data_IF_388969590928
#
_entry.id   IF_388969590928
#
_cell.length_a   1.000
_cell.length_b   1.000
_cell.length_c   1.000
_cell.angle_alpha   90.00
_cell.angle_beta   90.00
_cell.angle_gamma   90.00
#
_symmetry.space_group_name_H-M   'P 1'
#
loop_
_entity.id
_entity.type
_entity.pdbx_description
1 polymer ?
#
# COMPACT_ATOMS: atom_id res chain seq x y z
N UNK A 1 46.53 20.66 -2.92
CA UNK A 1 46.32 19.21 -2.71
C UNK A 1 44.80 19.08 -3.02
N UNK A 2 44.26 18.62 -4.26
CA UNK A 2 42.82 18.13 -4.66
C UNK A 2 42.66 16.48 -3.15
N UNK A 3 41.63 16.41 -2.57
CA UNK A 3 41.32 15.27 -2.07
C UNK A 3 40.39 14.52 -2.77
N UNK A 4 41.30 13.31 -2.81
CA UNK A 4 40.67 12.17 -3.82
C UNK A 4 39.73 11.68 -3.43
N UNK A 5 38.05 11.70 -4.29
CA UNK A 5 36.89 11.60 -3.83
C UNK A 5 37.13 9.72 -3.81
N UNK A 6 36.43 8.80 -2.64
CA UNK A 6 36.56 7.86 -2.56
C UNK A 6 36.04 7.04 -3.63
N UNK A 7 36.63 5.94 -3.96
CA UNK A 7 35.81 5.04 -5.46
C UNK A 7 34.77 4.60 -4.81
N UNK A 8 33.58 4.61 -5.91
CA UNK A 8 32.43 3.96 -6.07
C UNK A 8 32.31 2.48 -4.58
N UNK A 9 33.16 1.59 -4.85
CA UNK A 9 33.29 0.74 -3.84
C UNK A 9 33.84 0.62 -3.01
N UNK A 10 34.65 1.42 -2.50
CA UNK A 10 34.68 2.16 -1.03
C UNK A 10 33.37 2.78 -0.56
N UNK A 11 32.22 3.19 -0.83
CA UNK A 11 31.04 3.53 -0.64
C UNK A 11 30.00 2.53 -0.31
N UNK A 12 30.21 1.41 -1.04
CA UNK A 12 29.40 -0.06 -1.19
C UNK A 12 29.97 -0.70 0.42
N UNK A 13 30.81 -0.19 0.77
CA UNK A 13 31.43 -1.26 2.11
C UNK A 13 31.50 -0.89 3.32
N UNK A 14 30.40 0.32 3.52
CA UNK A 14 30.11 1.02 4.54
C UNK A 14 28.78 1.08 5.27
N UNK A 15 27.87 0.55 4.18
CA UNK A 15 26.83 0.39 4.14
C UNK A 15 25.85 1.59 3.33
N UNK A 16 26.62 2.44 2.64
CA UNK A 16 26.16 3.46 1.91
C UNK A 16 26.53 3.20 0.59
N UNK A 17 24.86 2.89 0.24
CA UNK A 17 24.36 2.72 -0.89
C UNK A 17 25.02 3.45 -2.16
N UNK A 18 25.54 3.21 -3.26
CA UNK A 18 25.55 4.16 -4.34
C UNK A 18 24.51 4.58 -4.50
N UNK A 19 24.26 6.16 -3.68
CA UNK A 19 23.98 7.44 -4.06
C UNK A 19 23.87 7.83 -5.69
N UNK A 20 22.35 7.53 -6.72
CA UNK A 20 22.61 8.34 -7.34
C UNK A 20 23.22 9.86 -6.88
N UNK A 21 23.80 10.37 -7.31
CA UNK A 21 24.33 11.74 -7.19
C UNK A 21 23.12 12.74 -6.96
N UNK A 22 22.80 13.92 -6.12
CA UNK A 22 21.80 14.66 -5.12
C UNK A 22 21.60 15.68 -6.82
N UNK A 23 22.39 15.84 -7.58
CA UNK A 23 21.99 16.62 -9.12
C UNK A 23 21.49 15.07 -9.90
N UNK A 24 20.36 15.81 -10.81
CA UNK A 24 20.35 15.17 -11.82
C UNK A 24 21.57 15.14 -12.82
N UNK A 25 21.58 13.66 -13.15
CA UNK A 25 22.78 14.09 -14.45
C UNK A 25 22.39 14.06 -15.62
N UNK A 26 22.56 15.06 -16.09
CA UNK A 26 22.20 15.23 -17.43
C UNK A 26 22.67 14.45 -18.55
N UNK A 27 22.31 13.47 -18.96
CA UNK A 27 22.94 12.51 -19.48
C UNK A 27 23.20 13.06 -20.98
N UNK A 28 24.32 13.34 -21.11
CA UNK A 28 25.11 13.39 -22.53
C UNK A 28 25.40 12.27 -22.85
N UNK A 29 23.95 11.82 -24.21
CA UNK A 29 24.38 10.46 -24.92
C UNK A 29 25.63 10.32 -25.47
N UNK A 30 26.15 11.77 -25.84
CA UNK A 30 27.47 11.35 -26.51
C UNK A 30 28.51 11.11 -25.89
N UNK A 31 28.85 11.79 -24.48
CA UNK A 31 29.66 11.18 -23.84
C UNK A 31 29.51 9.65 -23.14
N UNK A 32 28.12 8.97 -23.05
CA UNK A 32 27.51 8.22 -22.45
C UNK A 32 28.09 7.45 -23.58
N UNK A 33 27.49 7.33 -24.76
CA UNK A 33 27.60 6.56 -25.49
C UNK A 33 29.19 6.31 -26.56
N UNK A 34 30.05 7.14 -26.41
CA UNK A 34 31.21 6.82 -27.17
C UNK A 34 32.74 7.85 -26.02
N UNK A 35 32.36 8.36 -25.02
CA UNK A 35 32.98 8.54 -23.57
C UNK A 35 33.24 9.98 -23.51
N UNK A 36 34.31 10.81 -23.11
CA UNK A 36 34.32 11.75 -22.74
C UNK A 36 34.90 12.75 -23.43
N UNK A 37 34.33 13.86 -23.95
CA UNK A 37 35.02 14.77 -25.08
C UNK A 37 34.80 13.80 -26.59
N UNK A 38 34.17 13.02 -26.78
CA UNK A 38 33.90 12.19 -27.59
C UNK A 38 33.14 12.84 -28.77
N UNK A 39 33.89 13.59 -30.20
CA UNK A 39 32.76 14.42 -31.06
C UNK A 39 31.50 13.38 -31.73
N UNK A 40 31.77 12.05 -31.42
CA UNK A 40 31.34 10.76 -32.09
C UNK A 40 31.90 9.50 -32.24
N UNK A 41 31.16 8.50 -32.48
CA UNK A 41 31.62 6.91 -32.47
C UNK A 41 33.37 7.50 -33.90
N UNK A 42 34.07 6.19 -33.73
CA UNK A 42 35.36 6.14 -34.20
C UNK A 42 34.95 5.99 -35.56
N UNK A 43 35.84 6.02 -36.24
CA UNK A 43 35.29 5.89 -37.81
C UNK A 43 35.35 4.67 -38.59
N UNK A 44 35.86 3.80 -37.89
CA UNK A 44 35.34 2.26 -38.11
C UNK A 44 34.05 1.29 -37.87
N UNK A 45 33.12 2.45 -36.74
CA UNK A 45 32.35 1.81 -36.39
C UNK A 45 31.02 2.64 -36.81
N UNK A 46 30.57 1.76 -37.40
CA UNK A 46 28.99 2.06 -37.84
C UNK A 46 28.20 1.39 -36.97
N UNK A 47 27.95 2.13 -35.83
CA UNK A 47 26.76 2.38 -34.73
C UNK A 47 25.62 3.18 -35.09
N UNK A 48 24.50 2.76 -35.25
CA UNK A 48 23.34 3.79 -35.06
C UNK A 48 22.46 3.20 -33.50
N UNK A 49 22.15 4.73 -33.17
CA UNK A 49 21.36 4.40 -31.99
C UNK A 49 20.29 5.43 -32.56
N UNK A 50 18.78 4.81 -31.72
CA UNK A 50 17.49 5.77 -31.48
C UNK A 50 17.12 5.13 -30.52
N UNK A 51 16.70 6.87 -29.69
CA UNK A 51 16.05 6.56 -28.71
C UNK A 51 15.13 7.97 -28.55
N UNK A 52 13.98 8.03 -27.76
CA UNK A 52 13.05 8.59 -27.84
C UNK A 52 13.62 9.93 -26.20
N UNK A 53 14.16 10.41 -26.71
CA UNK A 53 14.42 12.38 -26.07
C UNK A 53 13.02 12.39 -24.93
N UNK A 54 11.93 12.51 -25.11
CA UNK A 54 11.19 13.06 -24.03
C UNK A 54 10.62 11.82 -23.40
N UNK A 55 11.07 10.10 -23.09
CA UNK A 55 11.52 9.26 -22.63
C UNK A 55 12.10 9.34 -21.33
N UNK A 56 13.59 9.76 -22.10
CA UNK A 56 15.23 10.09 -21.70
C UNK A 56 14.44 11.07 -20.56
N UNK A 57 14.08 12.32 -20.91
CA UNK A 57 13.91 13.41 -20.23
C UNK A 57 13.03 13.66 -19.08
N UNK A 58 12.24 12.32 -19.37
CA UNK A 58 10.72 12.14 -18.30
C UNK A 58 11.57 11.31 -16.91
N UNK A 59 12.71 10.98 -17.21
CA UNK A 59 12.97 10.05 -16.09
C UNK A 59 13.34 10.28 -14.76
N UNK A 60 12.41 9.82 -13.86
CA UNK A 60 12.72 10.28 -12.54
C UNK A 60 13.67 9.35 -11.71
N UNK A 61 14.84 10.18 -10.83
CA UNK A 61 15.50 9.22 -9.52
C UNK A 61 14.84 8.51 -8.97
N UNK A 62 15.34 7.28 -8.60
CA UNK A 62 14.42 6.05 -7.67
C UNK A 62 15.44 6.47 -6.45
N UNK A 63 15.34 6.25 -5.55
CA UNK A 63 15.61 5.87 -4.35
C UNK A 63 14.94 4.23 -4.17
N UNK A 64 15.65 3.05 -3.79
CA UNK A 64 15.21 1.96 -3.33
C UNK A 64 14.44 2.15 -2.05
N UNK A 65 13.60 1.22 -1.73
CA UNK A 65 12.65 0.13 -2.50
C UNK A 65 11.27 1.01 -3.01
N UNK A 66 11.31 2.12 -3.58
CA UNK A 66 10.15 2.92 -4.07
C UNK A 66 10.12 3.26 -5.58
N UNK A 67 10.93 1.94 -6.41
CA UNK A 67 10.92 2.18 -8.25
C UNK A 67 9.06 2.17 -8.51
N UNK A 68 7.92 2.00 -8.44
CA UNK A 68 6.95 1.77 -9.21
C UNK A 68 6.47 2.93 -8.64
N UNK A 69 6.83 3.74 -7.59
CA UNK A 69 6.76 5.48 -7.75
C UNK A 69 7.38 6.35 -8.57
N UNK A 70 8.47 5.90 -8.79
CA UNK A 70 9.37 6.60 -9.66
C UNK A 70 9.13 6.09 -11.38
N UNK A 71 8.34 4.88 -11.39
CA UNK A 71 8.21 4.70 -12.99
C UNK A 71 6.90 5.06 -13.06
N UNK A 72 6.08 5.43 -12.71
CA UNK A 72 4.99 6.08 -12.50
C UNK A 72 4.41 7.53 -12.59
N UNK A 73 6.07 8.01 -11.91
CA UNK A 73 5.73 9.50 -12.19
C UNK A 73 6.62 9.78 -13.63
N UNK A 74 7.70 8.94 -13.75
CA UNK A 74 8.64 9.15 -14.98
C UNK A 74 7.93 8.82 -16.67
N UNK A 75 6.80 7.92 -16.43
CA UNK A 75 5.93 7.48 -17.54
C UNK A 75 5.26 8.50 -17.69
N UNK A 76 4.69 9.67 -16.73
CA UNK A 76 4.01 10.96 -16.68
C UNK A 76 4.23 11.77 -17.35
N UNK A 77 5.56 12.05 -16.57
CA UNK A 77 6.69 13.21 -17.01
C UNK A 77 6.32 13.16 -18.57
N UNK A 78 7.04 11.75 -19.05
CA UNK A 78 7.55 11.68 -20.60
C UNK A 78 6.34 11.67 -21.69
N UNK A 79 5.08 11.22 -21.12
CA UNK A 79 3.70 11.49 -21.92
C UNK A 79 2.91 12.71 -21.70
N UNK A 80 3.36 13.66 -20.77
CA UNK A 80 3.50 15.37 -20.85
C UNK A 80 4.65 15.93 -21.64
N UNK A 81 5.28 15.66 -21.60
CA UNK A 81 6.96 16.29 -22.57
C UNK A 81 7.29 16.75 -21.52
N UNK A 82 7.16 16.28 -20.37
CA UNK A 82 8.17 17.55 -19.10
C UNK A 82 9.40 17.33 -18.92
N UNK A 83 10.46 17.74 -18.97
CA UNK A 83 11.91 17.57 -18.62
C UNK A 83 12.48 17.48 -16.84
N UNK A 84 13.17 16.54 -16.96
CA UNK A 84 13.59 16.65 -15.03
C UNK A 84 13.74 17.96 -14.39
N UNK A 85 13.98 18.79 -15.19
CA UNK A 85 13.83 20.11 -14.30
C UNK A 85 13.20 20.77 -14.56
N UNK A 86 11.94 20.71 -15.22
CA UNK A 86 11.06 21.40 -15.03
C UNK A 86 10.35 21.74 -13.72
N UNK A 87 9.18 22.68 -13.25
CA UNK A 87 9.09 22.76 -12.05
C UNK A 87 7.79 22.05 -11.80
N UNK A 88 7.08 21.56 -13.03
CA UNK A 88 5.52 20.68 -12.49
C UNK A 88 6.19 19.55 -13.36
N UNK A 89 7.61 19.01 -13.24
CA UNK A 89 7.82 17.55 -13.22
C UNK A 89 7.87 16.66 -11.66
N UNK A 90 6.91 15.79 -12.02
CA UNK A 90 6.43 14.96 -11.27
C UNK A 90 7.72 13.96 -10.71
N UNK A 91 8.28 14.19 -9.37
CA UNK A 91 9.21 13.22 -8.56
C UNK A 91 8.60 12.24 -7.59
N UNK A 92 9.35 11.23 -7.54
CA UNK A 92 9.12 10.02 -6.90
C UNK A 92 7.99 10.30 -5.20
N UNK A 93 8.50 11.41 -4.88
CA UNK A 93 8.26 11.74 -3.37
C UNK A 93 6.48 12.19 -3.95
N UNK A 94 5.89 13.02 -4.88
CA UNK A 94 4.92 13.62 -5.01
C UNK A 94 3.84 11.93 -5.43
N UNK A 95 4.53 10.75 -5.84
CA UNK A 95 3.65 9.69 -6.13
C UNK A 95 3.87 9.01 -5.33
N UNK A 96 4.37 9.05 -4.22
CA UNK A 96 4.61 8.39 -3.06
C UNK A 96 3.10 9.05 -2.06
N UNK A 97 2.68 10.33 -2.01
CA UNK A 97 1.90 10.89 -2.13
C UNK A 97 0.62 10.78 -2.58
N UNK A 98 0.62 10.22 -3.63
CA UNK A 98 -0.52 9.64 -3.75
C UNK A 98 -0.77 8.28 -3.69
N UNK A 99 0.24 7.58 -3.76
CA UNK A 99 -0.15 6.01 -3.27
C UNK A 99 0.05 6.17 -1.64
N UNK A 100 -0.03 6.73 -0.91
CA UNK A 100 -0.30 7.22 0.47
C UNK A 100 -1.86 7.45 0.39
N UNK A 101 -2.19 8.37 -0.34
CA UNK A 101 -3.87 8.67 -0.46
C UNK A 101 -4.82 7.29 -1.06
N UNK A 102 -4.46 6.24 -1.85
CA UNK A 102 -4.93 5.40 -2.22
C UNK A 102 -5.22 4.45 -1.16
N UNK A 103 -4.12 4.89 -0.36
CA UNK A 103 -4.36 3.93 0.96
C UNK A 103 -5.05 3.97 2.46
N UNK A 104 -4.94 5.62 2.20
CA UNK A 104 -6.09 6.29 3.42
C UNK A 104 -7.14 6.52 2.87
N UNK A 105 -7.58 6.05 1.58
CA UNK A 105 -9.27 5.78 1.01
C UNK A 105 -9.30 4.48 1.49
N UNK A 106 -8.75 3.53 1.26
CA UNK A 106 -8.88 2.12 1.27
C UNK A 106 -9.11 1.56 2.98
N UNK A 107 -7.54 2.38 3.53
CA UNK A 107 -8.25 2.51 5.39
C UNK A 107 -9.95 3.02 5.70
N UNK A 108 -10.57 4.05 5.15
CA UNK A 108 -11.57 4.71 5.42
C UNK A 108 -12.78 3.91 5.10
N UNK A 109 -12.45 2.82 3.58
CA UNK A 109 -13.13 2.32 3.40
C UNK A 109 -14.14 0.53 4.28
N UNK A 110 -12.72 0.27 4.42
CA UNK A 110 -12.42 -0.66 5.55
C UNK A 110 -13.00 -0.94 6.83
N UNK A 111 -12.75 0.62 7.20
CA UNK A 111 -13.46 0.91 8.80
C UNK A 111 -14.79 0.78 8.33
N UNK A 112 -15.08 1.81 7.64
CA UNK A 112 -16.68 1.72 7.47
C UNK A 112 -17.21 0.25 7.40
N UNK A 113 -16.81 -0.54 6.58
CA UNK A 113 -17.22 -2.27 6.29
C UNK A 113 -16.60 -2.62 7.70
N UNK A 114 -15.72 -2.84 8.83
CA UNK A 114 -15.84 -3.31 9.65
C UNK A 114 -16.73 -3.07 10.52
N UNK A 115 -17.04 -1.29 10.76
CA UNK A 115 -18.35 -0.85 11.81
C UNK A 115 -19.50 -1.55 11.10
N UNK A 116 -19.94 -1.49 9.84
CA UNK A 116 -20.73 -2.36 9.44
C UNK A 116 -21.04 -3.97 9.82
N UNK A 117 -19.99 -4.60 9.74
CA UNK A 117 -19.43 -5.74 9.77
C UNK A 117 -19.65 -6.37 11.40
N UNK A 118 -19.55 -5.26 12.71
CA UNK A 118 -19.27 -5.59 14.13
C UNK A 118 -20.51 -4.50 14.57
N UNK A 119 -20.87 -3.02 13.96
CA UNK A 119 -21.30 -2.65 14.93
C UNK A 119 -20.18 -1.17 15.67
N UNK A 120 -19.18 -1.68 15.71
CA UNK A 120 -18.11 -0.96 16.39
C UNK A 120 -16.89 0.09 15.73
N UNK A 121 -16.42 1.26 15.73
CA UNK A 121 -15.19 1.69 15.44
C UNK A 121 -13.75 0.60 15.36
N UNK A 122 -13.10 0.51 14.27
CA UNK A 122 -12.01 -0.54 14.50
C UNK A 122 -11.06 0.11 14.80
N UNK A 123 -10.62 1.43 15.21
CA UNK A 123 -9.49 2.37 15.83
C UNK A 123 -9.18 1.35 17.33
N UNK A 124 -9.95 1.25 18.48
CA UNK A 124 -9.36 0.82 19.36
C UNK A 124 -8.69 -0.51 18.97
N UNK A 125 -9.56 -1.39 18.10
CA UNK A 125 -8.82 -2.83 17.89
C UNK A 125 -7.81 -2.27 17.39
N UNK A 126 -7.27 -1.76 16.26
CA UNK A 126 -6.11 -1.33 15.85
C UNK A 126 -5.18 -0.72 16.44
N UNK A 127 -5.89 0.01 17.92
CA UNK A 127 -4.31 0.55 18.65
C UNK A 127 -3.95 -0.35 18.80
N UNK A 128 -4.56 -1.25 19.95
CA UNK A 128 -4.24 -2.38 21.18
C UNK A 128 -3.48 -3.53 20.17
N UNK A 129 -4.03 -4.11 19.21
CA UNK A 129 -3.14 -4.47 18.12
C UNK A 129 -1.66 -4.20 18.37
N UNK A 130 -1.32 -2.46 17.38
CA UNK A 130 -0.13 -2.22 17.00
C UNK A 130 0.36 -2.11 18.79
N UNK A 131 0.23 -1.40 19.52
CA UNK A 131 0.71 -1.92 21.19
C UNK A 131 1.24 -2.66 20.95
N UNK A 132 0.50 -3.89 21.06
CA UNK A 132 0.84 -5.44 21.41
C UNK A 132 1.95 -5.71 20.39
N UNK A 133 2.21 -5.36 19.15
CA UNK A 133 2.92 -5.80 18.55
C UNK A 133 4.20 -4.92 18.84
N UNK A 134 4.22 -3.71 19.11
CA UNK A 134 5.14 -2.41 19.20
C UNK A 134 6.13 -3.27 20.75
N UNK A 135 5.38 -3.81 21.22
CA UNK A 135 5.87 -4.14 22.90
C UNK A 135 6.80 -5.71 23.00
N UNK A 136 6.51 -6.52 21.39
CA UNK A 136 7.75 -7.15 21.40
C UNK A 136 8.72 -6.87 19.87
N UNK A 137 8.75 -5.34 19.86
CA UNK A 137 9.78 -4.92 18.37
C UNK A 137 9.23 -5.24 17.05
N UNK A 138 7.85 -5.37 17.00
CA UNK A 138 7.27 -5.76 15.60
C UNK A 138 6.54 -4.57 15.87
N UNK A 139 6.08 -4.35 14.01
CA UNK A 139 5.26 -3.35 13.42
C UNK A 139 4.25 -4.12 12.55
N UNK A 140 3.15 -3.42 11.81
CA UNK A 140 2.30 -3.83 10.63
C UNK A 140 3.53 -3.79 9.38
N UNK A 141 3.83 -2.92 9.19
CA UNK A 141 4.48 -2.39 8.13
C UNK A 141 6.24 -3.32 7.91
N UNK A 142 6.38 -4.08 9.24
CA UNK A 142 7.68 -4.87 9.22
C UNK A 142 7.93 -5.85 8.02
N UNK A 143 8.95 -6.24 7.45
CA UNK A 143 9.18 -7.60 6.79
C UNK A 143 8.83 -8.89 7.20
N UNK A 144 7.57 -9.44 7.12
CA UNK A 144 7.18 -10.58 7.98
C UNK A 144 7.37 -12.19 7.18
N UNK A 145 8.47 -12.92 7.25
CA UNK A 145 7.76 -14.12 7.35
C UNK A 145 6.78 -14.97 6.82
N UNK A 146 6.73 -15.64 5.49
CA UNK A 146 5.86 -16.19 4.89
C UNK A 146 5.05 -16.62 5.68
N UNK A 147 3.84 -16.37 6.00
CA UNK A 147 2.41 -16.63 6.55
C UNK A 147 2.76 -16.41 7.73
N UNK A 148 3.84 -15.61 8.48
CA UNK A 148 3.82 -15.38 10.15
C UNK A 148 3.09 -14.41 10.44
N UNK A 149 2.56 -13.45 9.52
CA UNK A 149 1.91 -11.98 9.87
C UNK A 149 0.20 -12.25 9.88
N UNK A 150 -0.14 -13.37 9.02
CA UNK A 150 -1.28 -13.37 9.61
C UNK A 150 -2.01 -14.72 10.71
N UNK A 151 -0.97 -15.25 10.92
CA UNK A 151 -0.95 -16.21 12.10
C UNK A 151 -1.08 -15.44 13.59
N UNK A 152 0.38 -14.44 13.25
CA UNK A 152 0.52 -13.26 14.24
C UNK A 152 -0.89 -12.30 14.63
N UNK A 153 -1.33 -11.62 14.06
CA UNK A 153 -2.10 -10.83 13.99
C UNK A 153 -3.65 -11.89 14.89
N UNK A 154 -4.32 -13.23 14.15
CA UNK A 154 -4.76 -13.96 14.68
C UNK A 154 -4.85 -14.59 16.24
N UNK A 155 -3.65 -14.25 16.42
CA UNK A 155 -3.50 -14.59 17.93
C UNK A 155 -3.28 -13.44 18.73
N UNK A 156 -2.59 -12.62 18.20
CA UNK A 156 -2.62 -11.00 18.69
C UNK A 156 -4.46 -10.89 19.60
N UNK A 157 -4.65 -10.82 18.57
CA UNK A 157 -6.51 -10.40 18.22
C UNK A 157 -7.50 -11.20 19.05
N UNK A 158 -6.97 -12.63 19.34
CA UNK A 158 -7.84 -13.91 19.91
C UNK A 158 -7.00 -13.43 21.38
N UNK A 159 -6.04 -13.17 22.02
CA UNK A 159 -5.24 -12.34 23.03
C UNK A 159 -6.32 -11.06 23.85
N UNK A 160 -6.09 -10.04 22.64
CA UNK A 160 -6.99 -9.09 23.48
C UNK A 160 -8.39 -8.83 23.20
N UNK A 161 -9.20 -9.85 22.59
CA UNK A 161 -10.31 -9.85 22.88
C UNK A 161 -10.63 -11.16 23.86
N UNK A 162 -10.09 -11.72 24.50
CA UNK A 162 -10.24 -12.63 25.28
C UNK A 162 -9.90 -12.14 27.06
N UNK A 163 -8.82 -10.67 26.82
CA UNK A 163 -8.80 -10.38 27.65
C UNK A 163 -9.59 -9.05 27.77
N UNK A 164 -10.13 -8.39 27.16
CA UNK A 164 -11.73 -7.96 26.85
C UNK A 164 -13.01 -8.55 27.46
N UNK A 165 -13.43 -9.60 27.53
CA UNK A 165 -14.01 -10.32 27.96
C UNK A 165 -13.85 -10.66 28.97
N UNK A 166 -12.56 -11.21 29.75
CA UNK A 166 -12.48 -11.30 31.07
C UNK A 166 -12.70 -10.52 32.09
N UNK A 167 -12.22 -9.19 32.20
CA UNK A 167 -12.53 -7.84 32.80
C UNK A 167 -13.65 -7.41 32.90
N UNK A 168 -14.67 -8.05 32.24
CA UNK A 168 -16.00 -7.54 32.43
C UNK A 168 -16.33 -6.15 32.49
N UNK A 169 -15.40 -5.43 31.93
CA UNK A 169 -15.69 -3.60 30.87
C UNK A 169 -16.42 -3.73 30.26
N UNK A 170 -17.83 -3.26 30.74
CA UNK A 170 -18.95 -3.02 29.94
C UNK A 170 -18.41 -1.79 29.30
N UNK A 171 -17.85 -0.25 29.86
CA UNK A 171 -17.47 0.97 29.02
C UNK A 171 -16.36 0.58 28.14
N UNK A 172 -15.60 -0.69 27.93
CA UNK A 172 -14.58 -0.59 26.71
C UNK A 172 -15.40 -0.90 25.46
N UNK A 173 -15.03 0.07 24.61
CA UNK A 173 -15.81 -0.17 23.45
C UNK A 173 -15.49 -1.30 22.53
N UNK A 174 -14.97 -1.97 22.84
CA UNK A 174 -14.74 -3.37 21.84
C UNK A 174 -15.07 -4.41 22.88
N UNK A 175 -15.97 -4.31 24.18
CA UNK A 175 -16.77 -5.32 24.93
C UNK A 175 -17.52 -6.07 24.22
N UNK A 176 -18.67 -5.18 23.13
CA UNK A 176 -19.72 -6.10 22.24
C UNK A 176 -19.11 -6.83 21.59
N UNK A 177 -17.73 -6.87 20.73
CA UNK A 177 -17.24 -7.50 19.81
C UNK A 177 -16.55 -8.60 20.46
N UNK A 178 -16.24 -8.22 22.01
CA UNK A 178 -15.09 -9.43 22.92
C UNK A 178 -16.62 -10.57 23.07
N UNK A 179 -17.14 -9.96 23.87
CA UNK A 179 -18.41 -11.06 24.25
C UNK A 179 -19.43 -12.10 23.40
N UNK A 180 -19.36 -11.07 22.37
CA UNK A 180 -20.06 -11.97 20.96
C UNK A 180 -19.09 -12.99 20.59
N UNK A 181 -17.31 -12.85 20.30
CA UNK A 181 -16.14 -13.89 20.28
C UNK A 181 -16.19 -15.35 21.43
N UNK A 182 -16.39 -14.85 22.37
CA UNK A 182 -16.26 -15.21 23.92
C UNK A 182 -17.78 -16.41 24.07
N UNK A 183 -18.54 -15.90 23.18
CA UNK A 183 -20.10 -16.81 23.13
C UNK A 183 -19.71 -17.77 22.62
N UNK A 184 -19.39 -17.56 20.78
CA UNK A 184 -18.82 -18.27 19.66
C UNK A 184 -17.98 -19.60 20.38
N UNK A 185 -16.98 -19.31 20.67
CA UNK A 185 -15.88 -20.24 21.61
C UNK A 185 -16.75 -21.11 22.44
N UNK A 186 -17.69 -20.72 23.04
CA UNK A 186 -18.14 -21.56 24.45
C UNK A 186 -19.25 -22.64 23.65
N UNK A 187 -20.12 -21.96 22.59
CA UNK A 187 -21.10 -22.96 21.82
C UNK A 187 -20.40 -23.61 21.21
N UNK A 188 -19.31 -24.25 20.35
CA UNK A 188 -18.64 -24.85 19.57
C UNK A 188 -18.89 -27.04 20.49
N UNK A 189 -19.20 -26.81 21.39
CA UNK A 189 -19.67 -27.54 22.39
C UNK A 189 -20.84 -28.12 21.78
N UNK A 190 -21.32 -27.78 21.21
CA UNK A 190 -23.22 -28.58 21.00
C UNK A 190 -23.27 -28.60 19.34
N UNK A 191 -22.29 -27.96 18.41
CA UNK A 191 -22.45 -28.03 16.88
C UNK A 191 -21.26 -28.64 16.55
N UNK A 192 -20.95 -30.19 16.24
CA UNK A 192 -20.39 -30.88 14.98
C UNK A 192 -21.10 -30.38 13.99
N UNK A 193 -20.72 -30.01 12.98
CA UNK A 193 -20.71 -30.06 11.56
C UNK A 193 -21.32 -28.70 10.47
N UNK A 194 -20.54 -27.84 10.56
CA UNK A 194 -20.38 -27.19 9.69
C UNK A 194 -18.80 -27.36 9.15
N UNK A 195 -18.40 -27.43 8.12
CA UNK A 195 -17.36 -28.02 7.44
C UNK A 195 -16.86 -26.10 7.32
N UNK A 196 -15.32 -26.27 8.52
CA UNK A 196 -14.64 -25.81 8.25
C UNK A 196 -13.94 -26.30 6.83
N UNK A 197 -14.09 -25.40 5.63
CA UNK A 197 -13.28 -25.79 4.58
C UNK A 197 -11.84 -25.14 5.12
N UNK A 198 -10.58 -25.23 5.06
CA UNK A 198 -9.26 -24.72 4.77
C UNK A 198 -9.40 -23.81 3.56
N UNK A 199 -9.93 -22.65 3.38
CA UNK A 199 -9.45 -22.10 2.81
C UNK A 199 -7.71 -21.64 2.34
N UNK A 200 -7.42 -22.27 1.71
CA UNK A 200 -5.89 -22.35 1.57
C UNK A 200 -5.90 -20.73 0.95
N UNK A 201 -5.53 -20.17 2.38
CA UNK A 201 -4.71 -18.59 2.47
C UNK A 201 -3.44 -18.82 1.43
N UNK A 202 -3.81 -18.52 0.06
CA UNK A 202 -2.69 -18.55 -0.88
C UNK A 202 -1.84 -16.64 -0.42
N UNK A 203 -0.56 -16.82 -0.02
CA UNK A 203 -0.31 -16.12 0.19
C UNK A 203 0.46 -15.25 -0.83
N UNK A 204 0.12 -15.65 -2.24
CA UNK A 204 1.08 -15.14 -3.22
C UNK A 204 -0.07 -14.32 -4.27
N UNK A 205 0.66 -13.32 -4.93
CA UNK A 205 -0.37 -12.09 -5.19
C UNK A 205 -1.88 -11.91 -4.85
N UNK A 206 -2.54 -11.02 -4.43
CA UNK A 206 -3.61 -10.41 -4.63
C UNK A 206 -4.53 -11.10 -5.73
N UNK A 207 -4.92 -12.32 -6.11
CA UNK A 207 -5.66 -12.58 -7.19
C UNK A 207 -6.81 -12.16 -6.79
N UNK A 208 -6.59 -10.89 -7.75
CA UNK A 208 -8.26 -9.83 -8.28
C UNK A 208 -9.48 -10.43 -8.39
N UNK A 209 -9.78 -11.11 -7.88
CA UNK A 209 -11.33 -11.89 -7.71
C UNK A 209 -12.28 -10.40 -7.59
N UNK A 210 -12.40 -9.74 -8.94
CA UNK A 210 -12.96 -8.63 -9.03
C UNK A 210 -12.30 -7.65 -8.12
N UNK A 211 -12.20 -6.35 -9.54
CA UNK A 211 -11.06 -5.18 -9.54
C UNK A 211 -12.77 -4.58 -8.77
N UNK A 212 -12.92 -4.27 -8.02
CA UNK A 212 -14.17 -3.49 -7.07
C UNK A 212 -12.57 -2.15 -6.81
N UNK A 213 -12.62 -2.15 -8.35
CA UNK A 213 -11.91 -0.28 -7.99
C UNK A 213 -13.18 0.76 -7.89
N UNK A 214 -12.67 0.68 -6.07
CA UNK A 214 -13.60 1.79 -5.30
C UNK A 214 -13.50 3.45 -6.23
N UNK A 215 -14.08 3.90 -6.63
CA UNK A 215 -14.12 5.30 -7.39
C UNK A 215 -14.06 6.43 -6.20
N UNK A 216 -12.91 7.22 -6.28
CA UNK A 216 -12.99 8.41 -5.01
C UNK A 216 -14.24 9.20 -5.21
N UNK A 217 -15.50 9.10 -4.68
CA UNK A 217 -16.78 9.18 -4.56
C UNK A 217 -18.02 7.93 -4.36
N UNK A 218 -17.44 7.42 -4.49
CA UNK A 218 -18.56 5.99 -3.89
C UNK A 218 -18.73 5.29 -2.14
N UNK A 219 -17.81 6.36 -1.89
CA UNK A 219 -17.52 5.93 -0.20
C UNK A 219 -18.59 7.36 0.30
N UNK A 220 -19.74 6.78 0.24
CA UNK A 220 -21.47 7.36 0.91
C UNK A 220 -22.48 7.00 0.30
N UNK A 221 -23.28 6.45 1.61
CA UNK A 221 -24.66 5.51 1.07
C UNK A 221 -24.68 4.26 0.71
N UNK A 222 -23.84 3.50 1.30
CA UNK A 222 -24.38 1.97 1.73
C UNK A 222 -24.87 2.51 3.33
N UNK A 223 -26.64 2.23 2.98
CA UNK A 223 -27.59 2.52 4.27
C UNK A 223 -27.12 1.40 5.40
N UNK A 224 -26.97 2.25 6.55
CA UNK A 224 -26.19 1.16 7.80
C UNK A 224 -27.85 0.50 7.77
N UNK A 225 -27.34 -0.68 7.65
CA UNK A 225 -28.85 -2.10 8.20
C UNK A 225 -29.45 -1.59 9.24
N UNK A 226 -30.35 -0.74 8.90
CA UNK A 226 -31.26 -0.56 10.30
C UNK A 226 -31.45 -2.45 11.00
N UNK A 227 -31.62 -1.18 12.36
CA UNK A 227 -31.37 -2.30 13.92
C UNK A 227 -32.51 -3.53 13.45
N UNK A 228 -32.03 -4.69 13.19
CA UNK A 228 -32.70 -6.00 13.36
C UNK A 228 -33.60 -6.10 14.71
N UNK A 229 -34.79 -5.46 14.83
CA UNK A 229 -35.70 -5.61 15.83
C UNK A 229 -36.60 -6.85 15.51
N UNK A 230 -36.51 -7.84 17.53
CA UNK A 230 -37.62 -8.65 17.08
C UNK A 230 -38.89 -8.41 16.87
N UNK A 231 -39.62 -10.10 17.03
CA UNK A 231 -40.63 -10.29 17.36
C UNK A 231 -41.43 -9.20 17.80
N UNK A 232 -40.99 -8.78 19.54
CA UNK A 232 -41.18 -7.82 20.06
C UNK A 232 -41.05 -6.23 20.23
N UNK A 233 -39.86 -6.07 19.03
CA UNK A 233 -39.57 -4.54 18.90
C UNK A 233 -37.95 -4.02 19.71
N UNK A 234 -37.98 -5.26 20.42
CA UNK A 234 -36.64 -4.98 21.03
C UNK A 234 -35.57 -4.90 19.77
N UNK A 235 -34.31 -4.44 20.12
CA UNK A 235 -33.06 -4.52 19.04
C UNK A 235 -32.36 -5.78 19.22
N UNK A 236 -32.22 -6.47 18.43
CA UNK A 236 -31.53 -7.82 18.39
C UNK A 236 -30.40 -7.69 18.52
N UNK A 237 -29.60 -8.19 19.59
CA UNK A 237 -28.04 -8.17 19.68
C UNK A 237 -27.53 -8.17 18.32
N UNK A 238 -26.50 -6.98 17.73
CA UNK A 238 -26.02 -7.28 16.22
C UNK A 238 -25.76 -7.90 16.20
N UNK A 239 -26.16 -8.40 15.40
CA UNK A 239 -25.36 -9.92 14.60
C UNK A 239 -23.87 -9.18 13.89
N UNK A 240 -22.88 -10.09 15.02
CA UNK A 240 -22.06 -9.91 13.90
C UNK A 240 -21.66 -10.91 12.73
N UNK A 241 -21.17 -9.84 11.67
CA UNK A 241 -20.85 -10.76 10.48
C UNK A 241 -19.73 -11.65 10.54
N UNK A 242 -20.05 -12.89 9.79
CA UNK A 242 -18.42 -13.32 10.28
C UNK A 242 -17.76 -13.03 9.62
N UNK A 243 -17.77 -12.61 8.73
CA UNK A 243 -16.92 -11.64 7.97
C UNK A 243 -15.82 -10.47 8.25
N UNK A 244 -16.07 -10.55 9.82
CA UNK A 244 -15.74 -8.98 10.34
C UNK A 244 -14.07 -9.42 10.49
N UNK A 245 -13.28 -10.62 10.81
CA UNK A 245 -12.33 -10.75 10.36
C UNK A 245 -11.81 -10.36 8.97
N UNK A 246 -12.17 -10.87 7.85
CA UNK A 246 -11.75 -10.71 6.88
C UNK A 246 -11.90 -9.14 6.56
N UNK A 247 -12.22 -8.22 6.89
CA UNK A 247 -12.39 -7.20 6.76
C UNK A 247 -11.18 -6.07 7.69
N UNK A 248 -11.35 -6.53 9.42
CA UNK A 248 -10.21 -6.12 10.10
C UNK A 248 -8.50 -6.43 9.76
N UNK A 249 -8.32 -7.60 8.53
CA UNK A 249 -7.00 -8.12 8.17
C UNK A 249 -7.35 -7.25 7.14
N UNK A 250 -8.11 -7.06 6.12
CA UNK A 250 -7.73 -6.23 5.15
C UNK A 250 -7.41 -4.95 5.60
N UNK A 251 -8.05 -4.50 6.81
CA UNK A 251 -7.56 -2.82 7.21
C UNK A 251 -6.47 -3.05 8.06
N UNK A 252 -5.51 -4.09 8.75
CA UNK A 252 -4.41 -4.01 8.87
C UNK A 252 -3.14 -4.28 7.99
N UNK A 253 -4.06 -4.60 6.45
CA UNK A 253 -3.20 -4.89 5.33
C UNK A 253 -2.50 -3.30 5.01
N UNK A 254 -4.16 -2.47 4.71
CA UNK A 254 -3.52 -1.22 4.52
C UNK A 254 -3.03 -0.32 5.44
N UNK A 255 -2.96 -0.58 6.73
CA UNK A 255 -2.25 0.36 7.58
C UNK A 255 -0.55 -0.26 7.35
N UNK A 256 0.03 -1.47 7.46
CA UNK A 256 1.28 -2.01 7.17
C UNK A 256 1.46 -1.65 6.01
N UNK A 257 0.61 -1.02 4.92
CA UNK A 257 1.14 -0.76 3.75
C UNK A 257 1.45 1.01 3.83
N UNK A 258 0.79 1.53 5.02
CA UNK A 258 0.66 2.86 4.64
C UNK A 258 2.05 3.30 5.29
N UNK A 259 2.44 2.21 6.72
CA UNK A 259 3.47 2.55 7.19
C UNK A 259 5.03 2.61 6.30
N UNK A 260 4.72 0.70 5.50
CA UNK A 260 5.91 1.31 5.04
C UNK A 260 6.27 2.60 3.81
N UNK A 261 5.34 2.94 3.53
CA UNK A 261 5.53 4.09 2.40
C UNK A 261 5.47 5.76 3.89
N UNK A 262 5.47 5.40 4.63
CA UNK A 262 5.83 6.80 5.94
C UNK A 262 7.57 6.63 6.44
N UNK A 263 7.79 5.60 6.00
CA UNK A 263 9.57 5.44 6.28
C UNK A 263 10.29 6.38 5.67
N UNK A 264 11.10 6.68 6.26
CA UNK A 264 12.27 7.52 5.68
C UNK A 264 12.99 7.16 4.04
N UNK A 265 12.80 5.62 3.47
CA UNK A 265 12.81 4.93 2.58
C UNK A 265 11.52 4.52 2.18
N UNK A 266 10.66 5.06 1.84
CA UNK A 266 9.59 4.90 1.39
C UNK A 266 9.24 3.29 0.36
N UNK A 267 8.56 2.55 0.91
CA UNK A 267 8.57 1.14 -0.24
C UNK A 267 7.48 1.16 -0.55
N UNK A 268 7.56 0.83 -2.10
CA UNK A 268 6.44 0.48 -3.55
C UNK A 268 6.25 -0.81 -2.98
N UNK A 269 6.49 -1.78 -2.55
CA UNK A 269 6.76 -3.05 -2.41
C UNK A 269 5.17 -3.78 -1.98
N UNK A 270 4.22 -3.16 -1.34
CA UNK A 270 3.05 -3.37 -1.04
C UNK A 270 1.81 -3.21 -1.93
N UNK A 271 2.50 -2.75 -3.26
CA UNK A 271 1.46 -1.96 -4.34
C UNK A 271 1.93 -3.20 -4.99
N UNK A 272 1.29 -4.14 -5.58
CA UNK A 272 0.77 -4.77 -7.16
C UNK A 272 -0.21 -3.82 -7.89
N UNK A 273 -0.21 -4.22 -9.05
CA UNK A 273 -0.64 -3.93 -10.20
C UNK A 273 -1.91 -2.89 -10.19
N UNK A 274 -2.55 -3.34 -8.62
CA UNK A 274 -4.11 -2.25 -8.41
C UNK A 274 -3.52 -1.18 -7.89
N UNK A 275 -2.71 -1.17 -7.28
CA UNK A 275 -1.92 0.55 -6.46
C UNK A 275 -1.72 0.90 -7.98
N UNK A 276 -0.74 0.34 -8.66
CA UNK A 276 0.22 1.34 -9.71
C UNK A 276 -1.32 1.56 -11.01
N UNK A 277 -1.97 1.00 -11.02
CA UNK A 277 -3.29 1.57 -11.77
C UNK A 277 -4.04 2.50 -11.41
N UNK A 278 -4.29 2.28 -9.92
CA UNK A 278 -5.18 3.22 -9.44
C UNK A 278 -4.32 4.68 -8.89
N UNK A 279 -2.81 4.47 -9.09
CA UNK A 279 -2.19 6.30 -9.05
C UNK A 279 -1.96 6.59 -10.63
N UNK A 280 -2.00 5.87 -11.80
CA UNK A 280 -2.20 6.34 -13.04
C UNK A 280 -3.43 6.62 -13.36
N UNK A 281 -4.89 6.31 -12.51
CA UNK A 281 -5.55 6.96 -12.71
C UNK A 281 -5.80 8.33 -11.84
N UNK A 282 -5.59 8.33 -10.62
CA UNK A 282 -5.59 9.45 -9.88
C UNK A 282 -4.81 10.75 -10.23
N UNK A 283 -3.57 10.73 -11.36
CA UNK A 283 -2.77 11.25 -11.91
C UNK A 283 -3.31 11.95 -13.18
N UNK A 284 -4.32 11.18 -13.88
CA UNK A 284 -5.38 11.20 -15.04
C UNK A 284 -6.46 12.31 -14.69
N UNK A 285 -6.80 12.06 -13.49
CA UNK A 285 -8.03 13.26 -12.90
C UNK A 285 -7.39 14.18 -12.21
N UNK A 286 -6.37 14.14 -11.77
CA UNK A 286 -5.49 15.80 -11.10
C UNK A 286 -5.19 16.55 -12.16
N UNK A 287 -4.42 15.77 -13.31
CA UNK A 287 -3.75 16.69 -14.27
C UNK A 287 -4.61 16.75 -15.83
N UNK A 288 -6.21 16.45 -15.71
CA UNK A 288 -6.68 16.50 -16.91
C UNK A 288 -6.39 15.59 -17.92
N UNK A 289 -5.70 14.26 -17.79
CA UNK A 289 -4.75 14.19 -19.17
C UNK A 289 -5.84 13.71 -20.06
N UNK A 290 -5.96 14.31 -20.82
CA UNK A 290 -6.79 13.69 -21.98
C UNK A 290 -6.05 12.99 -22.99
N UNK A 291 -6.42 11.34 -23.03
CA UNK A 291 -5.66 10.56 -24.06
C UNK A 291 -6.10 11.02 -24.98
N UNK A 292 -5.91 12.47 -25.65
CA UNK A 292 -6.30 12.39 -27.08
C UNK A 292 -6.33 11.37 -27.93
N UNK A 293 -7.54 10.82 -28.41
CA UNK A 293 -7.98 9.56 -29.07
C UNK A 293 -6.82 9.76 -30.03
N UNK A 294 -5.57 8.71 -30.80
CA UNK A 294 -4.70 8.99 -32.02
C UNK A 294 -5.15 8.89 -33.22
N UNK A 295 -6.99 8.18 -33.75
CA UNK A 295 -7.69 8.44 -34.45
C UNK A 295 -8.50 9.31 -34.62
N UNK A 296 -8.40 10.64 -33.90
CA UNK A 296 -8.96 12.23 -34.45
C UNK A 296 -8.55 13.01 -35.40
N UNK A 297 -7.20 12.35 -36.24
CA UNK A 297 -7.22 13.39 -37.26
C UNK A 297 -7.24 12.68 -38.66
#
# INVERSE_FOLDING_TARGET
MAAKLPSAEAVVAAGGYERDTDAGEDINLSELLFGPNASGPPSEVVASFAYNTFLLNGWVKQSSPACAAASVAGAYNALQRIGRHDPKALQQADLVEVLKGILRTRLTTHAAKFHADVGCSVEPLAQALQAHLAAQDKSLGMKWPRQARAKTIKEVLRTILQDIATEGNADNPLFPLANAVAYEAGGEENQAAVGNSEEEDDDTDAKVDGVEIFLPGQAADRPVPAATVDQDGAPLPHRISPLWRKSFLQYCNNLGGLEKLERERPSTGFFGTWGILGAVRRLADQYQVRLSNPHSR
#
